data_IF_868292713724
#
_entry.id   IF_868292713724
#
_cell.length_a   1.000
_cell.length_b   1.000
_cell.length_c   1.000
_cell.angle_alpha   90.00
_cell.angle_beta   90.00
_cell.angle_gamma   90.00
#
_symmetry.space_group_name_H-M   'P 1'
#
loop_
_entity.id
_entity.type
_entity.pdbx_description
1 polymer ?
#
# COMPACT_ATOMS: atom_id res chain seq x y z
N UNK A 1 -23.31 62.82 41.29
CA UNK A 1 -23.28 63.82 41.89
C UNK A 1 -24.62 64.95 42.18
N UNK A 2 -24.48 65.61 43.41
CA UNK A 2 -25.44 65.45 44.15
C UNK A 2 -26.87 67.04 43.56
N UNK A 3 -27.85 66.70 43.83
CA UNK A 3 -28.68 67.76 43.63
C UNK A 3 -29.34 68.52 44.53
N UNK A 4 -28.21 69.58 45.05
CA UNK A 4 -29.38 70.12 46.00
C UNK A 4 -30.58 70.96 46.10
N UNK A 5 -31.05 71.02 47.49
CA UNK A 5 -32.55 71.43 47.56
C UNK A 5 -32.28 72.37 48.00
N UNK A 6 -32.53 73.60 47.56
CA UNK A 6 -32.79 75.10 48.07
C UNK A 6 -33.87 75.00 48.89
N UNK A 7 -34.38 75.08 50.25
CA UNK A 7 -35.40 75.03 50.78
C UNK A 7 -35.32 77.13 51.11
N UNK A 8 -36.52 77.61 50.70
CA UNK A 8 -36.21 78.94 51.15
C UNK A 8 -37.33 79.13 52.09
N UNK A 9 -37.03 78.89 53.17
CA UNK A 9 -37.75 79.15 54.57
C UNK A 9 -38.19 80.96 54.58
N UNK A 10 -39.83 80.79 54.52
CA UNK A 10 -40.02 82.49 55.03
C UNK A 10 -40.04 82.65 56.46
N UNK A 11 -39.39 82.79 57.09
CA UNK A 11 -39.72 83.69 58.11
C UNK A 11 -40.56 84.77 58.30
N UNK A 12 -41.93 84.53 59.34
CA UNK A 12 -42.79 85.71 59.11
C UNK A 12 -43.11 85.65 61.18
N UNK A 13 -42.36 87.15 61.21
CA UNK A 13 -42.36 86.96 62.42
C UNK A 13 -43.94 88.22 62.88
N UNK A 14 -44.53 87.39 64.08
CA UNK A 14 -45.68 88.23 64.10
C UNK A 14 -45.77 88.70 65.34
N UNK A 15 -45.72 90.82 65.33
CA UNK A 15 -45.75 90.88 66.18
C UNK A 15 -46.93 91.78 67.09
N UNK A 16 -47.24 91.89 68.34
CA UNK A 16 -48.88 91.64 68.87
C UNK A 16 -48.79 93.20 68.51
N UNK A 17 -50.28 93.68 68.14
CA UNK A 17 -50.81 94.79 68.66
C UNK A 17 -51.84 95.13 69.65
N UNK A 18 -52.37 95.46 70.81
CA UNK A 18 -53.53 95.42 71.41
C UNK A 18 -54.53 96.74 70.83
N UNK A 19 -55.75 96.12 71.39
CA UNK A 19 -57.00 97.02 72.13
C UNK A 19 -57.67 97.68 70.78
N UNK A 20 -59.26 97.75 71.21
CA UNK A 20 -60.05 98.39 71.07
C UNK A 20 -60.76 99.13 70.06
N UNK A 21 -61.90 98.29 68.92
CA UNK A 21 -63.05 98.48 69.69
C UNK A 21 -63.99 99.75 68.61
N UNK A 22 -64.54 99.61 68.02
CA UNK A 22 -65.88 100.36 67.50
C UNK A 22 -66.05 100.76 65.94
N UNK A 23 -67.32 99.72 65.70
CA UNK A 23 -68.39 100.25 64.87
C UNK A 23 -68.36 101.09 63.58
N UNK A 24 -68.55 100.92 62.34
CA UNK A 24 -68.99 101.37 60.85
C UNK A 24 -67.86 101.78 59.67
N UNK A 25 -68.07 101.17 58.38
CA UNK A 25 -67.71 101.51 57.30
C UNK A 25 -68.12 100.36 56.17
N UNK A 26 -69.06 100.99 55.04
CA UNK A 26 -69.78 100.07 53.84
C UNK A 26 -68.49 100.11 52.83
N UNK A 27 -66.92 100.68 52.99
CA UNK A 27 -66.16 100.58 52.15
C UNK A 27 -65.14 99.31 52.28
N UNK A 28 -65.40 98.39 52.97
CA UNK A 28 -64.36 96.93 53.58
C UNK A 28 -65.24 96.44 52.00
N UNK A 29 -66.00 96.29 51.79
CA UNK A 29 -66.57 94.93 50.98
C UNK A 29 -65.21 94.65 49.41
N UNK A 30 -64.88 95.50 49.04
CA UNK A 30 -64.36 95.68 47.51
C UNK A 30 -63.03 94.76 47.91
N UNK A 31 -61.85 95.49 48.83
CA UNK A 31 -60.80 94.41 49.22
C UNK A 31 -61.12 93.04 49.83
N UNK A 32 -61.72 92.57 50.55
CA UNK A 32 -62.11 91.18 50.90
C UNK A 32 -62.32 90.57 49.27
N UNK A 33 -63.28 91.36 48.41
CA UNK A 33 -63.85 90.51 47.25
C UNK A 33 -62.34 90.05 46.52
N UNK A 34 -61.26 91.39 46.04
CA UNK A 34 -59.95 91.48 45.84
C UNK A 34 -59.23 90.04 45.81
N UNK A 35 -59.14 90.04 47.04
CA UNK A 35 -57.84 88.97 47.68
C UNK A 35 -58.89 87.78 48.00
N UNK A 36 -60.20 87.60 48.03
CA UNK A 36 -60.75 86.25 47.58
C UNK A 36 -60.75 86.02 45.89
N UNK A 37 -61.18 86.65 45.13
CA UNK A 37 -60.48 86.89 43.70
C UNK A 37 -58.96 86.30 43.11
N UNK A 38 -58.36 87.24 43.92
CA UNK A 38 -56.43 86.61 43.66
C UNK A 38 -56.35 85.15 44.56
N UNK A 39 -56.91 85.34 45.35
CA UNK A 39 -56.89 83.15 46.22
C UNK A 39 -57.43 82.46 44.91
N UNK A 40 -58.41 82.89 44.65
CA UNK A 40 -59.57 81.80 43.38
C UNK A 40 -58.49 81.80 41.95
N UNK A 41 -57.72 82.85 41.80
CA UNK A 41 -57.03 83.01 40.70
C UNK A 41 -55.53 82.23 40.67
N UNK A 42 -55.12 82.60 41.79
CA UNK A 42 -53.80 81.62 42.32
C UNK A 42 -53.90 80.34 42.62
N UNK A 43 -55.51 80.10 42.76
CA UNK A 43 -55.99 78.34 42.88
C UNK A 43 -55.99 77.71 41.93
N UNK A 44 -56.68 78.49 40.83
CA UNK A 44 -56.61 78.05 39.51
C UNK A 44 -55.84 77.96 38.41
N UNK A 45 -54.99 79.04 38.76
CA UNK A 45 -53.31 78.86 38.02
C UNK A 45 -52.25 77.71 38.49
N UNK A 46 -52.23 77.73 39.90
CA UNK A 46 -51.93 76.64 40.72
C UNK A 46 -52.30 75.16 40.44
N UNK A 47 -53.51 74.71 40.50
CA UNK A 47 -54.58 73.77 39.60
C UNK A 47 -54.02 73.47 38.02
N UNK A 48 -54.03 74.47 37.09
CA UNK A 48 -53.39 74.78 35.51
C UNK A 48 -52.01 74.18 35.78
N UNK A 49 -50.97 74.65 36.18
CA UNK A 49 -50.22 74.29 36.61
C UNK A 49 -49.38 72.87 37.01
N UNK A 50 -50.00 72.55 38.30
CA UNK A 50 -50.43 71.41 38.46
C UNK A 50 -51.04 70.00 37.51
N UNK A 51 -51.43 70.49 36.67
CA UNK A 51 -52.12 69.74 35.36
C UNK A 51 -51.48 69.65 34.40
N UNK A 52 -50.86 70.51 34.08
CA UNK A 52 -49.60 71.27 33.24
C UNK A 52 -48.46 70.29 33.48
N UNK A 53 -47.56 70.43 34.41
CA UNK A 53 -46.65 69.91 35.06
C UNK A 53 -47.23 67.97 35.22
N UNK A 54 -48.31 67.49 35.70
CA UNK A 54 -48.60 66.12 35.36
C UNK A 54 -48.67 65.71 33.77
N UNK A 55 -49.39 66.19 33.40
CA UNK A 55 -49.13 66.52 31.65
C UNK A 55 -48.24 66.13 31.25
N UNK A 56 -46.76 66.97 31.20
CA UNK A 56 -45.72 66.61 31.18
C UNK A 56 -44.83 66.13 31.12
N UNK A 57 -45.25 65.40 33.00
CA UNK A 57 -44.54 64.25 33.46
C UNK A 57 -44.81 62.62 32.67
N UNK A 58 -46.34 62.77 32.91
CA UNK A 58 -46.95 61.71 32.12
C UNK A 58 -46.61 61.39 30.54
N UNK A 59 -46.03 62.32 29.70
CA UNK A 59 -45.42 62.27 28.34
C UNK A 59 -43.88 62.22 28.51
N UNK A 60 -42.99 62.48 29.26
CA UNK A 60 -42.10 62.35 29.58
C UNK A 60 -41.56 60.68 30.32
N UNK A 61 -42.74 60.32 31.42
CA UNK A 61 -42.59 59.07 31.49
C UNK A 61 -43.03 58.29 30.22
N UNK A 62 -44.06 58.35 29.53
CA UNK A 62 -44.52 57.46 28.53
C UNK A 62 -43.20 57.47 27.10
N UNK A 63 -42.29 58.86 26.92
CA UNK A 63 -41.33 59.06 26.42
C UNK A 63 -40.30 58.07 26.88
N UNK A 64 -39.83 57.69 28.12
CA UNK A 64 -38.86 56.75 28.49
C UNK A 64 -39.33 55.29 28.87
N UNK A 65 -40.88 55.72 29.07
CA UNK A 65 -40.61 53.78 28.57
C UNK A 65 -40.94 53.28 27.30
N UNK A 66 -40.98 54.57 26.13
CA UNK A 66 -41.30 53.64 24.37
C UNK A 66 -39.43 53.76 24.69
N UNK A 67 -38.67 54.75 24.81
CA UNK A 67 -37.02 54.41 24.67
C UNK A 67 -36.46 53.32 25.52
N UNK A 68 -37.08 52.61 26.36
CA UNK A 68 -36.37 51.78 27.18
C UNK A 68 -36.71 50.46 26.28
N UNK A 69 -38.05 50.02 25.79
CA UNK A 69 -38.53 49.23 25.65
C UNK A 69 -38.13 49.42 24.01
N UNK A 70 -37.96 50.29 23.20
CA UNK A 70 -37.11 50.08 21.87
C UNK A 70 -35.69 49.75 22.17
N UNK A 71 -34.75 50.25 23.62
CA UNK A 71 -33.57 49.82 23.80
C UNK A 71 -33.29 48.12 24.02
N UNK A 72 -34.77 47.88 25.22
CA UNK A 72 -35.23 46.45 25.09
C UNK A 72 -34.85 45.18 24.31
N UNK A 73 -35.77 45.88 23.13
CA UNK A 73 -35.80 45.05 21.87
C UNK A 73 -34.95 44.69 20.84
N UNK A 74 -33.92 45.93 20.77
CA UNK A 74 -32.97 46.16 19.94
C UNK A 74 -31.77 45.51 20.28
N UNK A 75 -31.64 45.42 21.85
CA UNK A 75 -30.46 44.73 22.65
C UNK A 75 -30.80 43.09 22.71
N UNK A 76 -31.91 42.69 22.56
CA UNK A 76 -32.78 41.48 22.21
C UNK A 76 -32.42 40.74 20.97
N UNK A 77 -32.90 41.57 19.87
CA UNK A 77 -32.26 41.16 18.34
C UNK A 77 -31.01 41.07 18.78
N UNK A 78 -30.02 42.15 18.79
CA UNK A 78 -28.97 42.09 18.90
C UNK A 78 -27.96 40.52 19.24
N UNK A 79 -28.69 40.37 20.38
CA UNK A 79 -28.23 39.23 20.97
C UNK A 79 -28.43 37.55 20.95
N UNK A 80 -29.81 38.11 20.19
CA UNK A 80 -30.08 36.78 19.11
C UNK A 80 -29.48 36.37 17.45
N UNK A 81 -29.20 37.79 17.38
CA UNK A 81 -28.22 37.77 16.12
C UNK A 81 -26.83 36.90 16.55
N UNK A 82 -26.58 37.73 17.81
CA UNK A 82 -25.03 37.44 18.03
C UNK A 82 -25.25 35.87 17.96
N UNK A 83 -26.26 34.94 18.88
CA UNK A 83 -26.26 33.96 19.47
C UNK A 83 -26.39 33.05 17.85
N UNK A 84 -27.34 33.38 17.23
CA UNK A 84 -27.23 32.62 15.44
C UNK A 84 -25.82 32.45 15.30
N UNK A 85 -25.29 33.77 14.53
CA UNK A 85 -23.74 33.86 14.24
C UNK A 85 -23.14 33.00 14.78
N UNK A 86 -23.06 32.72 16.83
CA UNK A 86 -21.98 31.99 17.01
C UNK A 86 -22.12 30.65 17.09
N UNK A 87 -23.52 30.53 16.95
CA UNK A 87 -24.08 29.05 16.70
C UNK A 87 -24.01 28.72 14.86
N UNK A 88 -23.67 28.84 14.37
CA UNK A 88 -23.40 29.19 12.86
C UNK A 88 -21.87 28.76 12.38
N UNK A 89 -21.33 29.30 13.35
CA UNK A 89 -19.75 29.79 13.51
C UNK A 89 -19.09 28.24 14.28
N UNK A 90 -19.88 27.73 15.22
CA UNK A 90 -19.25 26.30 16.22
C UNK A 90 -19.89 25.29 15.23
N UNK A 91 -21.38 25.42 14.29
CA UNK A 91 -21.88 24.39 13.91
C UNK A 91 -20.66 23.89 12.27
N UNK A 92 -20.49 25.26 11.29
CA UNK A 92 -19.21 25.31 10.56
C UNK A 92 -17.94 24.81 10.98
N UNK A 93 -17.40 25.16 12.09
CA UNK A 93 -15.90 24.73 12.38
C UNK A 93 -16.48 22.58 13.04
N UNK A 94 -17.31 22.58 13.54
CA UNK A 94 -17.52 21.01 13.84
C UNK A 94 -17.50 20.55 12.19
N UNK A 95 -18.18 21.38 11.15
CA UNK A 95 -18.22 20.54 9.97
C UNK A 95 -17.13 20.48 9.43
N UNK A 96 -16.02 21.46 9.29
CA UNK A 96 -14.49 21.48 9.02
C UNK A 96 -13.38 20.58 9.68
N UNK A 97 -14.07 20.52 10.92
CA UNK A 97 -13.08 19.62 11.67
C UNK A 97 -13.32 18.40 11.57
N UNK A 98 -14.58 17.68 10.76
CA UNK A 98 -14.77 16.15 10.62
C UNK A 98 -14.35 15.89 8.87
N UNK A 99 -14.50 17.27 8.42
CA UNK A 99 -14.18 16.61 6.85
C UNK A 99 -12.60 16.63 6.87
N UNK A 100 -12.20 17.54 7.56
CA UNK A 100 -10.21 17.15 7.99
C UNK A 100 -10.21 15.65 8.46
N UNK A 101 -10.84 15.37 9.81
CA UNK A 101 -10.59 14.15 10.26
C UNK A 101 -10.76 12.89 9.11
N UNK A 102 -12.09 12.85 8.00
CA UNK A 102 -12.38 11.89 7.34
C UNK A 102 -11.22 12.33 6.14
N UNK A 103 -10.85 13.28 5.47
CA UNK A 103 -9.41 13.29 4.68
C UNK A 103 -8.38 13.01 5.17
N UNK A 104 -8.14 12.90 6.56
CA UNK A 104 -6.91 12.35 7.35
C UNK A 104 -6.94 10.96 7.46
N UNK A 105 -8.10 10.61 7.65
CA UNK A 105 -8.42 8.85 7.54
C UNK A 105 -8.09 7.80 6.15
N UNK A 106 -8.38 8.91 5.10
CA UNK A 106 -8.76 8.37 3.96
C UNK A 106 -7.09 8.47 3.52
N UNK A 107 -6.27 9.56 3.68
CA UNK A 107 -5.03 9.14 3.93
C UNK A 107 -3.92 8.05 4.23
N UNK A 108 -4.36 7.93 5.19
CA UNK A 108 -3.65 7.22 6.21
C UNK A 108 -4.63 5.33 5.13
N UNK A 109 -5.73 5.56 5.08
CA UNK A 109 -6.19 4.30 4.51
C UNK A 109 -5.31 4.36 2.81
N UNK A 110 -4.87 4.85 2.37
CA UNK A 110 -4.42 5.19 1.24
C UNK A 110 -2.82 5.26 1.52
N UNK A 111 -2.13 5.66 2.23
CA UNK A 111 -0.79 5.14 3.02
C UNK A 111 -0.85 4.01 3.27
N UNK A 112 -1.76 2.82 3.79
CA UNK A 112 -1.12 1.54 4.19
C UNK A 112 -1.91 0.64 3.08
N UNK A 113 -2.42 0.95 2.13
CA UNK A 113 -2.36 0.52 0.88
C UNK A 113 -1.68 0.22 -0.22
N UNK A 114 -0.50 1.52 -0.14
CA UNK A 114 0.44 1.74 -0.82
C UNK A 114 1.84 1.31 -0.05
N UNK A 115 1.76 0.78 1.26
CA UNK A 115 2.53 -0.30 1.91
C UNK A 115 2.19 -1.73 1.64
N UNK A 116 1.24 -2.05 1.40
CA UNK A 116 1.30 -3.22 1.35
C UNK A 116 0.96 -3.65 -0.52
N UNK A 117 0.76 -3.16 -1.06
CA UNK A 117 1.07 -2.87 -2.85
C UNK A 117 2.34 -3.13 -2.70
N UNK A 118 3.34 -2.16 -2.10
CA UNK A 118 4.70 -2.12 -2.21
C UNK A 118 5.35 -4.00 -1.68
N UNK A 119 4.76 -3.84 -0.40
CA UNK A 119 5.01 -5.39 0.04
C UNK A 119 5.22 -6.96 -0.96
N UNK A 120 3.10 -6.54 -1.66
CA UNK A 120 2.75 -7.45 -2.63
C UNK A 120 3.55 -7.58 -4.06
N UNK A 121 4.09 -6.59 -4.54
CA UNK A 121 5.20 -6.17 -5.94
C UNK A 121 6.28 -6.86 -5.63
N UNK A 122 6.75 -6.66 -4.12
CA UNK A 122 8.43 -7.32 -4.00
C UNK A 122 7.88 -8.71 -3.63
N UNK A 123 7.60 -9.19 -3.43
CA UNK A 123 7.17 -10.40 -3.22
C UNK A 123 7.01 -11.54 -4.67
N UNK A 124 6.19 -10.64 -5.27
CA UNK A 124 6.12 -11.01 -6.53
C UNK A 124 6.97 -10.98 -7.52
N UNK A 125 8.10 -10.33 -7.77
CA UNK A 125 9.56 -9.67 -8.32
C UNK A 125 10.29 -11.45 -7.83
N UNK A 126 10.34 -11.33 -6.07
CA UNK A 126 11.19 -12.63 -5.99
C UNK A 126 10.43 -13.82 -6.04
N UNK A 127 9.32 -14.42 -6.23
CA UNK A 127 9.08 -15.73 -6.33
C UNK A 127 9.08 -15.62 -8.27
N UNK A 128 9.01 -14.57 -9.29
CA UNK A 128 9.48 -14.72 -10.40
C UNK A 128 10.59 -15.06 -10.74
N UNK A 129 11.78 -14.04 -9.93
CA UNK A 129 12.85 -14.76 -9.94
C UNK A 129 12.88 -15.97 -9.44
N UNK A 130 12.82 -16.60 -8.65
CA UNK A 130 13.16 -18.03 -8.34
C UNK A 130 12.23 -19.13 -9.20
N UNK A 131 11.34 -18.92 -10.05
CA UNK A 131 10.49 -19.66 -11.01
C UNK A 131 11.49 -19.71 -12.34
N UNK A 132 12.11 -18.07 -12.62
CA UNK A 132 12.72 -18.09 -13.96
C UNK A 132 14.26 -19.16 -13.49
N UNK A 133 15.13 -18.98 -12.26
CA UNK A 133 15.73 -19.49 -11.91
C UNK A 133 15.75 -21.45 -12.06
N UNK A 134 14.62 -21.77 -11.75
CA UNK A 134 14.20 -23.24 -12.45
C UNK A 134 14.28 -23.57 -13.75
N UNK A 135 13.10 -22.65 -14.23
CA UNK A 135 13.32 -22.81 -16.02
C UNK A 135 14.54 -22.57 -16.36
N UNK A 136 15.35 -21.65 -16.40
CA UNK A 136 17.08 -21.90 -16.63
C UNK A 136 17.44 -23.31 -16.22
N UNK A 137 17.49 -24.37 -15.01
CA UNK A 137 18.22 -25.18 -14.66
C UNK A 137 17.67 -25.96 -14.81
N UNK A 138 16.53 -26.31 -15.72
CA UNK A 138 15.75 -27.62 -16.41
C UNK A 138 16.90 -28.39 -16.63
N UNK A 139 17.25 -28.12 -17.84
CA UNK A 139 18.57 -29.00 -18.47
C UNK A 139 19.55 -29.78 -17.73
N UNK A 140 20.02 -29.04 -16.35
CA UNK A 140 20.59 -29.48 -15.39
C UNK A 140 20.03 -30.57 -14.16
N UNK A 141 18.72 -30.02 -14.31
CA UNK A 141 18.02 -30.74 -12.92
C UNK A 141 17.61 -32.61 -13.67
N UNK A 142 17.59 -33.15 -12.09
CA UNK A 142 17.35 -34.19 -12.53
C UNK A 142 15.75 -34.27 -11.73
N UNK A 143 14.53 -34.66 -12.56
CA UNK A 143 13.60 -34.37 -11.79
C UNK A 143 13.10 -35.99 -11.13
N UNK A 144 13.69 -37.23 -11.32
CA UNK A 144 13.79 -38.21 -10.77
C UNK A 144 14.30 -38.23 -9.28
N UNK A 145 15.08 -36.93 -9.15
CA UNK A 145 16.04 -36.90 -7.74
C UNK A 145 15.60 -35.34 -6.72
N UNK A 146 15.05 -34.55 -7.59
CA UNK A 146 14.81 -33.64 -7.10
C UNK A 146 13.02 -33.33 -7.54
N UNK A 147 12.37 -33.61 -6.39
CA UNK A 147 10.89 -34.23 -6.29
C UNK A 147 10.22 -32.36 -5.85
N UNK A 148 11.33 -31.54 -5.85
CA UNK A 148 10.33 -29.84 -5.61
C UNK A 148 10.94 -28.74 -7.12
N UNK A 149 11.27 -29.65 -7.70
CA UNK A 149 11.58 -28.63 -9.26
C UNK A 149 10.32 -27.76 -9.61
N UNK A 150 9.11 -27.93 -9.36
CA UNK A 150 8.13 -27.56 -9.75
C UNK A 150 7.64 -26.67 -8.77
N UNK A 151 7.69 -26.35 -7.55
CA UNK A 151 7.53 -25.91 -6.21
C UNK A 151 7.56 -24.10 -5.85
N UNK A 152 9.21 -23.64 -6.51
CA UNK A 152 8.82 -22.18 -7.50
C UNK A 152 8.16 -21.64 -8.08
N UNK A 153 7.89 -22.57 -9.26
CA UNK A 153 6.71 -22.07 -10.38
C UNK A 153 5.24 -22.34 -9.23
N UNK A 154 5.06 -22.89 -9.14
CA UNK A 154 3.80 -23.22 -8.14
C UNK A 154 3.30 -22.13 -7.17
N UNK A 155 4.78 -21.63 -6.93
CA UNK A 155 4.69 -20.40 -5.62
C UNK A 155 4.39 -19.01 -6.04
N UNK A 156 4.37 -19.04 -7.47
CA UNK A 156 4.30 -17.64 -8.09
C UNK A 156 2.73 -17.61 -7.92
N UNK A 157 2.01 -18.71 -8.00
CA UNK A 157 0.49 -17.92 -8.13
C UNK A 157 -0.17 -17.91 -7.07
N UNK A 158 0.90 -17.79 -5.91
CA UNK A 158 0.52 -17.47 -4.35
C UNK A 158 0.56 -16.06 -4.14
N UNK A 159 1.84 -15.49 -5.22
CA UNK A 159 2.06 -14.21 -5.26
C UNK A 159 1.06 -13.56 -6.11
N UNK A 160 0.78 -14.21 -7.71
CA UNK A 160 -0.12 -13.66 -8.21
C UNK A 160 -1.57 -13.56 -7.46
N UNK A 161 -1.68 -14.08 -6.34
CA UNK A 161 -3.16 -14.08 -5.82
C UNK A 161 -3.11 -13.49 -5.05
N UNK A 162 -1.96 -12.51 -4.36
CA UNK A 162 -1.95 -11.66 -3.31
C UNK A 162 -2.08 -10.33 -4.02
N UNK A 163 -1.03 -10.16 -5.39
CA UNK A 163 -1.43 -9.04 -6.38
C UNK A 163 -3.27 -8.90 -6.80
N UNK A 164 -3.75 -9.61 -7.02
CA UNK A 164 -5.32 -9.94 -7.31
C UNK A 164 -5.88 -9.36 -6.18
N UNK A 165 -5.38 -9.02 -4.50
CA UNK A 165 -6.23 -8.86 -3.63
C UNK A 165 -5.72 -6.90 -3.23
N UNK A 166 -4.66 -6.66 -3.78
CA UNK A 166 -4.51 -5.37 -3.47
C UNK A 166 -4.02 -4.66 -4.79
N UNK A 167 -3.65 -5.27 -5.58
CA UNK A 167 -3.43 -4.27 -6.98
C UNK A 167 -5.13 -3.55 -7.88
N UNK A 168 -4.64 -2.64 -9.06
CA UNK A 168 -5.94 -2.34 -9.69
C UNK A 168 -5.99 -3.64 -10.49
N UNK A 169 -7.27 -3.80 -11.28
CA UNK A 169 -7.93 -4.29 -12.29
C UNK A 169 -6.79 -4.73 -13.75
N UNK A 170 -6.44 -4.02 -13.95
CA UNK A 170 -5.12 -4.08 -15.14
C UNK A 170 -4.55 -4.56 -14.61
N UNK A 171 -3.04 -4.17 -13.65
CA UNK A 171 -2.44 -5.02 -13.34
C UNK A 171 -2.55 -6.47 -12.69
N UNK A 172 -3.53 -6.66 -11.91
CA UNK A 172 -4.19 -8.05 -12.23
C UNK A 172 -4.15 -8.81 -13.75
N UNK A 173 -4.70 -8.33 -14.49
CA UNK A 173 -4.70 -9.11 -15.89
C UNK A 173 -3.58 -9.29 -16.20
N UNK A 174 -2.69 -8.47 -16.57
CA UNK A 174 -1.35 -8.52 -17.04
C UNK A 174 0.14 -9.45 -15.76
N UNK A 175 -0.32 -9.84 -14.38
CA UNK A 175 -0.08 -10.46 -13.41
C UNK A 175 -0.51 -11.84 -13.67
N UNK A 176 -1.59 -12.07 -14.35
CA UNK A 176 -2.11 -13.27 -14.71
C UNK A 176 -1.34 -14.12 -15.99
N UNK A 177 -1.78 -13.00 -16.83
CA UNK A 177 -0.57 -13.35 -18.95
C UNK A 177 0.33 -13.97 -18.00
N UNK A 178 1.43 -12.88 -17.25
CA UNK A 178 2.69 -13.26 -17.25
C UNK A 178 2.64 -14.61 -15.93
N UNK A 179 1.87 -15.33 -14.93
CA UNK A 179 1.66 -16.46 -14.79
C UNK A 179 1.58 -17.77 -15.64
N UNK A 180 0.83 -16.97 -16.70
CA UNK A 180 0.37 -18.33 -17.96
C UNK A 180 1.48 -18.25 -18.57
N UNK A 181 2.42 -17.21 -19.18
CA UNK A 181 3.62 -17.27 -19.84
C UNK A 181 4.45 -18.20 -19.09
N UNK A 182 4.59 -18.17 -17.85
CA UNK A 182 5.58 -18.42 -16.75
C UNK A 182 5.61 -20.03 -16.87
N UNK A 183 4.15 -20.46 -16.55
CA UNK A 183 3.77 -21.66 -16.39
C UNK A 183 3.79 -22.71 -17.56
N UNK A 184 3.56 -21.92 -18.79
CA UNK A 184 3.65 -22.67 -20.20
C UNK A 184 4.97 -22.92 -20.49
N UNK A 185 5.71 -21.71 -20.69
CA UNK A 185 7.20 -21.92 -20.09
C UNK A 185 8.18 -23.31 -19.72
N UNK A 186 7.53 -23.17 -18.64
CA UNK A 186 8.25 -24.37 -17.46
C UNK A 186 7.84 -25.66 -18.70
N UNK A 187 6.27 -25.86 -18.99
CA UNK A 187 5.94 -26.80 -19.04
C UNK A 187 6.78 -27.53 -20.37
N UNK A 188 6.20 -26.44 -21.20
CA UNK A 188 7.38 -27.08 -22.67
C UNK A 188 8.49 -27.11 -22.23
N UNK A 189 8.98 -26.03 -21.27
CA UNK A 189 11.08 -26.28 -20.66
C UNK A 189 10.93 -27.76 -20.52
N UNK A 190 10.28 -28.59 -20.00
CA UNK A 190 10.27 -29.62 -19.38
C UNK A 190 10.08 -30.78 -20.48
N UNK A 191 9.36 -30.39 -21.64
CA UNK A 191 9.38 -31.38 -22.23
C UNK A 191 10.26 -31.31 -23.16
N UNK A 192 10.98 -30.24 -23.42
CA UNK A 192 12.46 -29.99 -24.45
C UNK A 192 13.38 -31.00 -23.56
N UNK A 193 13.72 -30.78 -21.88
CA UNK A 193 14.27 -31.73 -21.39
C UNK A 193 14.36 -33.03 -20.95
N UNK A 194 13.16 -33.66 -22.01
CA UNK A 194 12.90 -35.28 -21.43
C UNK A 194 13.63 -36.10 -22.02
N UNK A 195 14.22 -35.86 -23.41
CA UNK A 195 15.28 -36.27 -23.73
C UNK A 195 16.94 -36.04 -22.85
N UNK A 196 16.80 -35.04 -22.81
CA UNK A 196 18.49 -34.86 -21.70
C UNK A 196 17.76 -35.93 -20.47
N UNK A 197 16.98 -36.12 -19.74
CA UNK A 197 16.99 -37.05 -18.51
C UNK A 197 16.58 -38.34 -19.63
N UNK A 198 16.23 -38.70 -20.03
CA UNK A 198 16.28 -39.98 -20.63
C UNK A 198 17.77 -40.57 -20.63
N UNK A 199 18.37 -39.56 -21.38
CA UNK A 199 20.05 -39.81 -21.50
C UNK A 199 20.80 -40.06 -20.66
N UNK A 200 20.55 -38.82 -19.45
CA UNK A 200 21.32 -39.15 -18.04
C UNK A 200 21.09 -40.52 -17.47
N UNK A 201 19.67 -40.80 -17.18
CA UNK A 201 18.89 -41.97 -17.05
C UNK A 201 20.02 -43.28 -17.28
N UNK A 202 19.94 -43.28 -18.65
CA UNK A 202 21.01 -44.34 -19.30
C UNK A 202 22.54 -44.37 -19.02
N UNK A 203 22.93 -43.19 -18.85
CA UNK A 203 24.22 -43.27 -18.52
C UNK A 203 24.66 -43.63 -16.99
N UNK A 204 23.74 -43.82 -16.34
CA UNK A 204 23.71 -44.33 -14.71
C UNK A 204 23.30 -45.80 -14.77
N UNK A 205 22.83 -46.17 -15.82
CA UNK A 205 22.27 -48.11 -15.85
C UNK A 205 24.10 -47.98 -16.81
N UNK A 206 24.44 -47.51 -17.41
CA UNK A 206 25.76 -47.53 -18.10
C UNK A 206 26.67 -47.48 -16.65
N UNK A 207 27.06 -46.90 -16.02
CA UNK A 207 28.10 -46.71 -15.56
C UNK A 207 27.96 -47.88 -14.31
N UNK A 208 26.79 -48.08 -13.73
CA UNK A 208 26.47 -49.41 -13.04
C UNK A 208 27.59 -50.64 -13.54
N UNK A 209 26.82 -50.71 -14.89
CA UNK A 209 27.33 -52.09 -15.62
C UNK A 209 28.85 -51.80 -16.01
N UNK A 210 29.45 -50.89 -16.31
CA UNK A 210 30.86 -50.79 -16.18
C UNK A 210 31.33 -50.93 -14.98
N UNK A 211 31.07 -50.57 -13.81
CA UNK A 211 31.43 -50.59 -12.61
C UNK A 211 31.49 -53.07 -12.25
N UNK A 212 30.38 -53.11 -12.62
CA UNK A 212 30.46 -54.25 -12.65
C UNK A 212 31.54 -55.07 -12.93
N UNK A 213 31.86 -54.67 -14.61
CA UNK A 213 32.73 -55.61 -15.56
C UNK A 213 34.11 -55.08 -14.74
N UNK A 214 34.26 -53.90 -14.65
CA UNK A 214 35.62 -53.53 -13.62
C UNK A 214 35.81 -54.44 -12.59
N UNK A 215 34.74 -54.96 -12.29
CA UNK A 215 35.21 -55.98 -11.03
C UNK A 215 35.59 -57.52 -11.12
N UNK A 216 34.58 -57.98 -11.95
CA UNK A 216 35.05 -58.97 -13.15
C UNK A 216 36.39 -59.18 -13.80
N UNK A 217 36.76 -58.24 -14.50
CA UNK A 217 37.81 -57.77 -14.86
C UNK A 217 38.96 -57.77 -13.62
N UNK A 218 39.02 -57.31 -12.61
CA UNK A 218 39.78 -57.27 -11.59
C UNK A 218 39.93 -58.55 -10.88
N UNK A 219 38.73 -59.38 -10.78
CA UNK A 219 38.73 -60.83 -10.30
C UNK A 219 38.90 -61.96 -11.32
N UNK A 220 39.09 -62.03 -12.57
CA UNK A 220 39.80 -62.63 -13.62
C UNK A 220 41.26 -62.01 -13.46
N UNK A 221 41.61 -61.11 -13.91
CA UNK A 221 42.71 -61.09 -13.68
C UNK A 221 43.62 -61.79 -12.85
N UNK A 222 43.26 -61.52 -11.70
CA UNK A 222 43.61 -61.85 -10.25
C UNK A 222 43.72 -63.66 -10.39
N UNK A 223 42.75 -63.68 -10.20
CA UNK A 223 42.58 -65.62 -11.02
C UNK A 223 43.65 -66.18 -12.44
N UNK A 224 44.02 -64.90 -13.25
CA UNK A 224 44.86 -65.24 -13.62
C UNK A 224 46.42 -65.68 -13.74
N UNK A 225 46.53 -64.44 -12.49
CA UNK A 225 47.93 -64.20 -12.21
C UNK A 225 48.06 -65.10 -10.92
N UNK A 226 47.02 -65.76 -10.01
CA UNK A 226 47.21 -66.57 -9.32
C UNK A 226 47.57 -68.19 -9.99
N UNK A 227 46.72 -68.42 -10.90
CA UNK A 227 47.07 -69.66 -11.76
C UNK A 227 48.47 -69.70 -12.28
N UNK A 228 48.93 -68.77 -13.01
CA UNK A 228 50.64 -68.39 -13.59
C UNK A 228 51.46 -68.51 -12.53
N UNK A 229 51.06 -67.91 -11.30
CA UNK A 229 52.35 -68.44 -10.10
C UNK A 229 52.22 -69.98 -9.62
N UNK A 230 51.59 -70.47 -10.22
CA UNK A 230 51.13 -72.05 -9.51
C UNK A 230 51.82 -72.64 -11.34
N UNK A 231 51.64 -72.15 -11.60
CA UNK A 231 52.78 -72.31 -12.86
C UNK A 231 54.16 -72.54 -12.98
N UNK A 232 54.60 -72.22 -11.69
CA UNK A 232 56.18 -71.97 -11.96
C UNK A 232 56.76 -73.49 -11.21
N UNK A 233 56.32 -74.31 -11.04
CA UNK A 233 56.97 -75.72 -10.62
C UNK A 233 56.36 -76.70 -11.18
N UNK A 234 55.27 -76.62 -12.04
CA UNK A 234 54.36 -77.59 -12.64
C UNK A 234 55.01 -77.85 -14.39
N UNK A 235 54.94 -79.09 -14.75
CA UNK A 235 55.44 -79.49 -16.28
C UNK A 235 54.43 -78.83 -17.38
N UNK A 236 54.46 -77.66 -18.12
CA UNK A 236 53.61 -77.04 -18.49
C UNK A 236 52.68 -77.30 -19.49
N UNK A 237 52.23 -78.65 -19.62
CA UNK A 237 52.02 -79.25 -21.65
C UNK A 237 50.75 -79.96 -21.33
N UNK A 238 49.79 -80.08 -20.49
CA UNK A 238 48.56 -80.54 -20.87
C UNK A 238 47.28 -79.78 -21.52
N UNK A 239 46.46 -80.64 -22.49
CA UNK A 239 45.23 -79.82 -23.23
C UNK A 239 44.48 -79.07 -22.14
N UNK A 240 44.38 -79.74 -21.18
CA UNK A 240 43.56 -79.37 -20.31
C UNK A 240 43.83 -78.33 -19.69
N UNK A 241 45.36 -77.82 -18.99
CA UNK A 241 45.64 -76.54 -18.54
C UNK A 241 45.96 -75.05 -19.87
N UNK A 242 46.45 -75.94 -20.93
CA UNK A 242 46.43 -74.66 -21.93
C UNK A 242 44.73 -74.12 -22.10
N UNK A 243 43.47 -75.01 -22.20
CA UNK A 243 42.28 -74.73 -22.11
C UNK A 243 41.85 -74.05 -21.47
N UNK A 244 42.74 -74.08 -19.88
CA UNK A 244 41.71 -73.15 -18.93
C UNK A 244 42.74 -72.21 -18.75
N UNK A 245 43.96 -71.85 -19.36
CA UNK A 245 44.41 -70.20 -19.21
C UNK A 245 43.99 -69.61 -20.78
N UNK A 246 43.28 -70.48 -21.89
CA UNK A 246 42.69 -69.45 -22.45
C UNK A 246 41.30 -68.91 -22.48
N UNK A 247 40.80 -69.61 -21.40
CA UNK A 247 39.38 -69.39 -20.54
C UNK A 247 39.76 -68.19 -20.10
N UNK A 248 40.61 -68.39 -19.38
CA UNK A 248 40.91 -67.10 -18.17
C UNK A 248 40.91 -65.86 -18.81
N UNK A 249 42.08 -66.09 -19.83
CA UNK A 249 42.67 -64.86 -20.77
C UNK A 249 41.01 -64.42 -21.78
N UNK A 250 40.34 -65.35 -22.28
CA UNK A 250 38.94 -64.98 -22.71
C UNK A 250 38.29 -64.26 -22.27
N UNK A 251 37.94 -64.70 -21.02
CA UNK A 251 37.10 -63.78 -19.65
C UNK A 251 37.56 -62.98 -19.33
N UNK A 252 39.21 -62.28 -19.27
CA UNK A 252 39.53 -60.85 -19.14
C UNK A 252 39.47 -60.26 -20.18
N UNK A 253 39.64 -60.20 -21.34
CA UNK A 253 39.38 -59.36 -22.52
C UNK A 253 38.27 -59.16 -22.71
N UNK A 254 37.13 -59.81 -22.67
CA UNK A 254 35.99 -59.98 -22.81
C UNK A 254 35.35 -58.95 -21.74
N UNK A 255 35.62 -58.46 -20.36
CA UNK A 255 35.45 -57.72 -19.74
C UNK A 255 36.18 -56.55 -19.93
N UNK A 256 37.35 -56.45 -20.18
CA UNK A 256 37.82 -55.36 -21.34
C UNK A 256 37.37 -54.45 -21.98
N UNK A 257 37.00 -54.95 -23.33
CA UNK A 257 36.07 -55.07 -24.15
C UNK A 257 34.87 -54.62 -23.85
N UNK A 258 33.83 -54.79 -22.96
CA UNK A 258 32.96 -54.19 -22.55
C UNK A 258 32.43 -52.72 -21.94
N UNK A 259 33.90 -52.69 -20.97
CA UNK A 259 34.18 -51.67 -20.28
C UNK A 259 34.80 -50.67 -21.38
N UNK A 260 35.61 -50.64 -22.17
CA UNK A 260 35.86 -50.04 -23.08
C UNK A 260 34.46 -49.55 -24.57
N UNK A 261 33.67 -50.21 -24.59
CA UNK A 261 32.24 -50.15 -25.02
C UNK A 261 31.80 -49.38 -24.56
N UNK A 262 31.58 -49.75 -23.01
CA UNK A 262 30.52 -48.61 -22.22
C UNK A 262 30.95 -47.29 -21.86
N UNK A 263 32.57 -47.46 -21.92
CA UNK A 263 33.28 -46.13 -21.71
C UNK A 263 32.77 -44.80 -23.14
N UNK A 264 32.54 -45.53 -24.17
CA UNK A 264 32.18 -44.73 -25.64
C UNK A 264 30.82 -44.68 -25.74
N UNK A 265 30.01 -45.25 -25.14
CA UNK A 265 28.71 -45.25 -25.32
C UNK A 265 28.32 -43.73 -24.03
N UNK A 266 28.97 -44.34 -23.29
CA UNK A 266 28.76 -43.46 -21.80
C UNK A 266 29.08 -41.72 -22.57
N UNK A 267 30.83 -41.38 -23.55
CA UNK A 267 31.10 -40.55 -24.13
C UNK A 267 30.26 -39.91 -25.16
N UNK A 268 29.29 -40.93 -26.26
CA UNK A 268 28.66 -40.29 -27.05
C UNK A 268 27.46 -39.85 -26.27
N UNK A 269 26.65 -40.13 -25.14
CA UNK A 269 25.79 -39.88 -24.76
C UNK A 269 25.70 -38.64 -24.27
N UNK A 270 27.31 -38.37 -23.44
CA UNK A 270 27.41 -37.17 -22.86
C UNK A 270 27.64 -35.90 -23.88
N UNK A 271 28.18 -36.28 -25.19
CA UNK A 271 28.24 -35.48 -25.93
C UNK A 271 27.07 -35.35 -26.50
N UNK A 272 25.88 -35.62 -26.87
CA UNK A 272 24.22 -35.45 -27.29
C UNK A 272 23.69 -34.95 -26.32
N UNK A 273 23.61 -35.00 -25.06
CA UNK A 273 23.77 -34.71 -24.05
C UNK A 273 24.00 -32.95 -23.81
N UNK A 274 25.22 -32.75 -24.10
CA UNK A 274 25.82 -31.46 -24.28
C UNK A 274 25.08 -30.37 -25.92
N UNK A 275 25.05 -31.31 -26.79
CA UNK A 275 23.93 -30.55 -27.83
C UNK A 275 22.29 -30.30 -27.97
N UNK A 276 22.12 -31.49 -26.42
CA UNK A 276 20.81 -30.77 -26.42
C UNK A 276 20.34 -29.98 -25.43
N UNK A 277 21.15 -29.92 -24.37
CA UNK A 277 21.52 -28.82 -23.66
C UNK A 277 21.64 -27.15 -24.12
N UNK A 278 22.39 -27.42 -25.37
CA UNK A 278 22.71 -26.25 -26.00
C UNK A 278 21.57 -25.78 -26.88
N UNK A 279 20.61 -26.98 -27.39
CA UNK A 279 19.44 -26.81 -28.25
C UNK A 279 18.41 -25.94 -26.95
N UNK A 280 18.46 -26.65 -25.71
CA UNK A 280 17.44 -26.15 -24.82
C UNK A 280 17.56 -24.57 -24.15
N UNK A 281 18.99 -24.48 -24.01
CA UNK A 281 19.51 -22.84 -24.12
C UNK A 281 19.01 -22.10 -25.48
N UNK A 282 19.11 -22.51 -26.31
CA UNK A 282 18.69 -21.45 -28.00
C UNK A 282 17.11 -21.53 -27.75
N UNK A 283 16.58 -22.51 -27.19
CA UNK A 283 15.07 -22.36 -27.40
C UNK A 283 14.62 -21.67 -26.23
N UNK A 284 15.21 -21.50 -24.85
CA UNK A 284 14.48 -20.56 -23.78
C UNK A 284 14.96 -19.35 -24.06
N UNK A 285 16.11 -18.85 -24.32
CA UNK A 285 16.93 -17.61 -24.39
C UNK A 285 15.15 -16.59 -25.26
N UNK A 286 15.00 -16.43 -26.37
CA UNK A 286 13.94 -15.67 -26.83
C UNK A 286 12.74 -15.64 -26.11
N UNK A 287 12.18 -16.83 -25.38
CA UNK A 287 11.27 -16.78 -24.25
C UNK A 287 11.41 -15.91 -23.23
N UNK A 288 12.83 -16.11 -22.78
CA UNK A 288 12.90 -15.31 -21.27
C UNK A 288 12.80 -13.93 -21.76
N UNK A 289 13.47 -13.34 -23.05
CA UNK A 289 13.15 -11.96 -22.78
C UNK A 289 11.52 -11.56 -23.45
N UNK A 290 10.92 -12.53 -23.99
CA UNK A 290 9.71 -12.12 -23.84
C UNK A 290 8.79 -12.48 -22.01
N UNK A 291 8.94 -13.09 -21.44
CA UNK A 291 8.55 -13.49 -20.56
C UNK A 291 9.12 -11.79 -19.83
N UNK A 292 10.06 -11.28 -19.71
CA UNK A 292 10.83 -9.85 -19.22
C UNK A 292 10.20 -9.47 -19.41
N UNK A 293 9.55 -9.07 -20.69
CA UNK A 293 8.77 -8.12 -21.62
C UNK A 293 7.23 -7.87 -20.64
N UNK A 294 6.82 -8.96 -20.50
CA UNK A 294 5.61 -9.27 -19.52
C UNK A 294 5.82 -8.91 -18.54
N UNK A 295 6.78 -9.24 -17.48
CA UNK A 295 7.11 -8.77 -16.07
C UNK A 295 7.09 -6.96 -16.07
N UNK A 296 7.76 -6.18 -17.11
CA UNK A 296 8.30 -4.72 -17.35
C UNK A 296 6.57 -4.76 -17.84
N UNK A 297 5.98 -4.93 -18.25
CA UNK A 297 4.11 -4.42 -18.43
C UNK A 297 3.69 -4.41 -16.86
N UNK A 298 4.17 -5.56 -16.33
CA UNK A 298 3.64 -5.47 -14.89
C UNK A 298 4.23 -4.68 -14.12
N UNK A 299 5.70 -4.44 -14.02
CA UNK A 299 6.31 -3.40 -13.23
C UNK A 299 5.67 -1.98 -13.62
N UNK A 300 5.18 -1.59 -14.63
CA UNK A 300 4.96 -0.20 -15.12
C UNK A 300 3.71 -0.02 -14.39
N UNK A 301 2.97 -0.67 -14.85
CA UNK A 301 1.63 -0.81 -14.14
C UNK A 301 1.94 -0.32 -12.39
N UNK A 302 2.17 -1.55 -11.92
CA UNK A 302 2.15 -1.61 -10.51
C UNK A 302 3.17 0.41 -9.93
N UNK A 303 4.04 0.37 -10.91
CA UNK A 303 4.55 2.24 -10.41
C UNK A 303 3.90 2.81 -10.31
N UNK A 304 2.82 2.90 -11.51
CA UNK A 304 1.53 3.99 -11.51
C UNK A 304 0.26 3.66 -10.57
N UNK A 305 0.23 2.75 -10.11
CA UNK A 305 -0.85 2.38 -8.77
C UNK A 305 -0.18 2.76 -7.62
N UNK A 306 1.09 2.72 -7.20
CA UNK A 306 2.26 3.14 -6.25
C UNK A 306 2.24 4.88 -6.41
N UNK A 307 2.35 5.55 -7.34
CA UNK A 307 2.56 6.73 -7.51
C UNK A 307 4.07 7.53 -7.84
N UNK A 308 4.94 6.10 -8.14
CA UNK A 308 5.74 6.61 -7.59
C UNK A 308 6.73 7.26 -8.94
N UNK A 309 7.07 8.25 -8.43
CA UNK A 309 7.41 9.64 -9.57
C UNK A 309 8.80 9.20 -10.30
N UNK A 310 8.96 9.82 -11.44
CA UNK A 310 9.93 9.87 -12.99
C UNK A 310 8.99 9.51 -13.94
N UNK A 311 10.14 9.17 -15.16
CA UNK A 311 9.66 9.79 -16.59
C UNK A 311 9.64 8.03 -17.11
N UNK A 312 8.52 6.95 -17.46
CA UNK A 312 8.11 5.98 -17.78
C UNK A 312 9.11 5.74 -19.51
N UNK A 313 9.21 7.21 -20.21
CA UNK A 313 9.93 6.87 -21.51
C UNK A 313 11.23 6.35 -21.12
N UNK A 314 12.18 6.91 -20.05
CA UNK A 314 13.57 6.97 -19.76
C UNK A 314 13.70 4.95 -19.38
N UNK A 315 12.78 4.39 -18.75
CA UNK A 315 12.74 2.86 -18.32
C UNK A 315 12.73 1.94 -19.49
N UNK A 316 11.47 2.21 -20.36
CA UNK A 316 10.82 1.94 -21.47
C UNK A 316 12.37 1.78 -23.06
N UNK A 317 13.11 3.20 -22.72
CA UNK A 317 14.16 2.94 -23.50
C UNK A 317 15.34 1.79 -22.83
N UNK A 318 15.72 1.85 -21.35
CA UNK A 318 16.39 1.20 -21.16
C UNK A 318 16.28 -0.43 -21.01
N UNK A 319 15.32 -0.60 -20.68
CA UNK A 319 14.57 -1.96 -20.91
C UNK A 319 14.57 -2.23 -22.69
N UNK A 320 14.12 -1.86 -23.44
CA UNK A 320 14.77 -1.61 -25.05
C UNK A 320 16.18 -2.29 -25.27
N UNK A 321 17.49 -1.18 -24.59
CA UNK A 321 18.40 -1.51 -24.49
C UNK A 321 19.06 -2.58 -24.13
N UNK A 322 18.44 -2.80 -23.15
CA UNK A 322 18.92 -4.06 -22.06
C UNK A 322 18.25 -5.35 -23.14
N UNK A 323 17.31 -5.50 -23.66
CA UNK A 323 16.77 -6.46 -24.23
C UNK A 323 17.63 -7.00 -25.60
N UNK A 324 17.96 -5.61 -26.29
CA UNK A 324 18.88 -5.71 -27.46
C UNK A 324 20.25 -6.37 -27.46
N UNK A 325 20.84 -5.22 -26.12
CA UNK A 325 21.80 -6.41 -25.58
C UNK A 325 21.82 -8.06 -25.03
N UNK A 326 20.95 -8.14 -24.28
CA UNK A 326 20.21 -9.52 -24.63
C UNK A 326 20.16 -10.45 -25.79
N UNK A 327 19.52 -9.99 -26.24
CA UNK A 327 19.49 -10.39 -27.85
C UNK A 327 20.64 -10.98 -28.59
N UNK A 328 21.87 -10.19 -28.28
CA UNK A 328 23.32 -9.93 -29.30
C UNK A 328 23.96 -10.99 -28.55
N UNK A 329 23.84 -10.82 -27.45
CA UNK A 329 24.77 -12.09 -26.46
C UNK A 329 24.15 -13.30 -26.89
N UNK A 330 22.54 -13.85 -26.42
CA UNK A 330 22.01 -15.14 -27.01
C UNK A 330 22.85 -15.18 -28.69
N UNK A 331 22.28 -14.79 -29.55
CA UNK A 331 22.96 -14.95 -31.09
C UNK A 331 24.62 -15.58 -31.10
N UNK A 332 25.44 -14.76 -29.96
CA UNK A 332 26.58 -14.93 -30.28
C UNK A 332 26.72 -16.33 -29.29
N UNK A 333 25.92 -16.73 -28.26
CA UNK A 333 25.95 -17.85 -27.65
C UNK A 333 25.07 -18.84 -28.68
N UNK A 334 24.38 -18.81 -29.66
CA UNK A 334 23.88 -19.65 -30.82
C UNK A 334 25.23 -19.95 -31.71
N UNK A 335 26.04 -18.50 -32.00
CA UNK A 335 26.97 -18.87 -33.09
C UNK A 335 28.03 -19.73 -32.38
N UNK A 336 28.14 -20.12 -31.36
CA UNK A 336 28.97 -21.04 -30.64
C UNK A 336 28.45 -22.73 -30.70
N UNK A 337 27.32 -22.77 -31.12
CA UNK A 337 26.78 -24.00 -31.03
C UNK A 337 27.37 -24.80 -32.40
#
# INVERSE_FOLDING_TARGET
MPVQAGYSAIQVELKPADKQGGWTDPTAVVPALAILGSVIATFLQLHYAKRNLNSQLEATRVAAEKQINAQWTNTQAQLEAARAQAANQIAEARKDAQEEREHARLKEIDARLAQERTKVFTELIESYKKAMLVIGALAQANPAKDKKLSDPVADLTASVNKVWLFAGTQTVLETRELLADVMETFLLGMEHCMPIYRNLRGIEEHEEKIKTYLEEKKENSAALSAFQQREAGVLPNTLEHNAQKDLLIGKVTRSGEAVSQGRRLRQEIVNENAMLTKGYVAWLAPRQVGLMNSLNDVLKRARLELHVPGEMESIDLQTVEMLKRLQQAMARVSSLA
#
